data_IF_101480041711
#
_entry.id   IF_101480041711
#
_cell.length_a   1.000
_cell.length_b   1.000
_cell.length_c   1.000
_cell.angle_alpha   90.00
_cell.angle_beta   90.00
_cell.angle_gamma   90.00
#
_symmetry.space_group_name_H-M   'P 1'
#
loop_
_entity.id
_entity.type
_entity.pdbx_description
1 polymer ?
#
# COMPACT_ATOMS: atom_id res chain seq x y z
N UNK A 1 -6.59 3.93 8.32
CA UNK A 1 -8.00 4.57 8.99
C UNK A 1 -8.78 5.80 9.24
N UNK A 2 -8.13 6.77 8.18
CA UNK A 2 -9.33 7.57 7.60
C UNK A 2 -10.19 7.39 6.34
N UNK A 3 -10.01 6.33 5.53
CA UNK A 3 -10.54 5.41 4.79
C UNK A 3 -11.63 5.08 5.51
N UNK A 4 -11.47 4.40 6.39
CA UNK A 4 -12.40 3.76 7.36
C UNK A 4 -13.50 4.60 8.09
N UNK A 5 -13.35 5.40 9.04
CA UNK A 5 -14.01 6.45 8.87
C UNK A 5 -14.85 7.49 8.27
N UNK A 6 -14.83 7.37 7.06
CA UNK A 6 -15.47 7.99 6.07
C UNK A 6 -17.24 7.63 6.46
N UNK A 7 -18.25 8.57 5.68
CA UNK A 7 -19.57 7.55 5.85
C UNK A 7 -19.97 6.65 4.79
N UNK A 8 -19.52 6.06 3.90
CA UNK A 8 -19.44 5.05 3.43
C UNK A 8 -19.14 3.92 4.04
N UNK A 9 -18.18 3.78 5.25
CA UNK A 9 -18.07 3.17 6.11
C UNK A 9 -19.00 2.53 7.17
N UNK A 10 -20.26 3.66 6.99
CA UNK A 10 -20.91 3.65 8.15
C UNK A 10 -22.14 2.14 7.53
N UNK A 11 -21.71 1.58 6.76
CA UNK A 11 -23.09 0.46 5.94
C UNK A 11 -22.12 -0.65 6.73
N UNK A 12 -21.17 -0.82 6.51
CA UNK A 12 -19.80 -2.06 6.25
C UNK A 12 -19.72 -2.39 7.83
N UNK A 13 -19.86 -4.02 7.97
CA UNK A 13 -19.55 -4.84 9.22
C UNK A 13 -18.22 -5.03 9.30
N UNK A 14 -17.28 -5.28 8.47
CA UNK A 14 -16.46 -6.05 8.53
C UNK A 14 -15.53 -5.68 6.92
N UNK A 15 -13.94 -5.10 7.77
CA UNK A 15 -12.96 -4.82 6.54
C UNK A 15 -11.61 -5.98 6.87
N UNK A 16 -11.70 -6.55 5.55
CA UNK A 16 -10.07 -7.53 5.53
C UNK A 16 -9.53 -6.99 4.95
N UNK A 17 -8.58 -7.09 5.44
CA UNK A 17 -6.98 -6.52 4.72
C UNK A 17 -5.83 -7.67 4.84
N UNK A 18 -5.58 -7.42 3.55
CA UNK A 18 -3.98 -8.16 2.92
C UNK A 18 -3.03 -7.16 2.49
N UNK A 19 -2.16 -7.46 3.31
CA UNK A 19 -1.02 -6.41 3.22
C UNK A 19 0.61 -7.34 3.20
N UNK A 20 1.64 -7.08 2.59
CA UNK A 20 3.13 -7.60 2.82
C UNK A 20 3.66 -7.00 4.61
N UNK A 21 4.91 -7.34 3.81
CA UNK A 21 5.70 -6.79 5.38
C UNK A 21 5.68 -5.65 5.27
N UNK A 22 5.47 -4.34 4.37
CA UNK A 22 5.76 -3.05 4.67
C UNK A 22 5.11 -2.42 5.06
N UNK A 23 5.48 -1.51 6.55
CA UNK A 23 4.26 -0.57 7.46
C UNK A 23 3.45 -1.47 7.98
N UNK A 24 3.93 -2.93 8.26
CA UNK A 24 2.89 -3.74 9.02
C UNK A 24 2.70 -3.52 10.22
N UNK A 25 3.40 -3.50 11.05
CA UNK A 25 3.67 -3.56 12.67
C UNK A 25 3.21 -1.93 12.97
N UNK A 26 3.49 -0.97 12.07
CA UNK A 26 2.63 0.46 11.71
C UNK A 26 0.62 0.37 11.75
N UNK A 27 0.86 -0.77 10.84
CA UNK A 27 -1.14 -1.04 10.72
C UNK A 27 -1.75 -1.75 11.85
N UNK A 28 -0.54 -2.54 11.94
CA UNK A 28 -1.28 -3.66 13.67
C UNK A 28 -1.50 -2.82 14.69
N UNK A 29 -0.34 -2.35 14.94
CA UNK A 29 -0.81 -0.65 16.46
C UNK A 29 -1.55 0.21 15.75
N UNK A 30 -1.73 0.84 14.93
CA UNK A 30 -2.30 2.09 14.64
C UNK A 30 -3.85 1.36 13.96
N UNK A 31 -3.83 0.75 13.52
CA UNK A 31 -5.35 0.18 12.64
C UNK A 31 -5.93 -0.89 13.48
N UNK A 32 -5.19 -1.73 13.57
CA UNK A 32 -5.94 -2.88 14.50
C UNK A 32 -5.74 -2.93 15.59
N UNK A 33 -5.18 -2.28 16.71
CA UNK A 33 -5.14 -1.75 17.77
C UNK A 33 -4.61 -2.60 18.51
N UNK A 34 -3.66 -3.89 18.01
CA UNK A 34 -3.23 -5.04 18.65
C UNK A 34 -1.96 -3.98 20.00
N UNK A 35 -2.41 -4.66 20.94
CA UNK A 35 -1.32 -4.53 22.09
C UNK A 35 0.02 -4.25 22.03
N UNK A 36 1.14 -3.28 22.03
CA UNK A 36 2.41 -2.86 21.42
C UNK A 36 2.75 -4.40 22.42
N UNK A 37 2.87 -4.39 23.57
CA UNK A 37 2.95 -5.48 24.37
C UNK A 37 3.47 -6.57 24.11
N UNK A 38 1.92 -7.35 22.86
CA UNK A 38 1.84 -8.84 22.13
C UNK A 38 3.01 -8.42 20.97
N UNK A 39 3.12 -6.92 20.51
CA UNK A 39 4.37 -6.81 19.29
C UNK A 39 5.64 -7.08 19.63
N UNK A 40 5.99 -6.31 21.14
CA UNK A 40 7.07 -6.54 21.47
C UNK A 40 7.50 -7.98 22.05
N UNK A 41 6.74 -8.74 22.31
CA UNK A 41 7.37 -10.14 22.87
C UNK A 41 7.86 -11.30 21.83
N UNK A 42 7.08 -10.99 20.06
CA UNK A 42 7.41 -11.51 19.22
C UNK A 42 8.78 -11.03 18.84
N UNK A 43 9.41 -10.06 19.11
CA UNK A 43 10.97 -9.65 19.17
C UNK A 43 11.85 -9.88 19.61
N UNK A 44 11.51 -11.20 21.03
CA UNK A 44 12.55 -12.13 21.64
C UNK A 44 11.74 -13.44 21.21
N UNK A 45 12.86 -14.18 21.09
CA UNK A 45 12.23 -15.65 21.23
C UNK A 45 11.52 -16.48 22.22
N UNK A 46 10.43 -16.74 21.59
CA UNK A 46 9.48 -17.01 22.13
C UNK A 46 9.49 -18.80 22.02
N UNK A 47 10.20 -19.43 23.08
CA UNK A 47 10.22 -21.34 23.38
C UNK A 47 8.64 -21.76 22.53
N UNK A 48 8.77 -22.47 21.46
CA UNK A 48 7.36 -23.05 20.99
C UNK A 48 7.02 -24.10 21.84
N UNK A 49 6.76 -24.05 22.77
CA UNK A 49 5.28 -24.94 23.95
C UNK A 49 4.57 -25.05 23.56
N UNK A 50 3.50 -25.70 22.73
CA UNK A 50 2.52 -26.21 22.38
C UNK A 50 1.80 -25.27 21.87
N UNK A 51 1.49 -25.42 20.43
CA UNK A 51 0.76 -25.32 19.31
C UNK A 51 1.10 -24.49 18.06
N UNK A 52 1.46 -24.75 17.49
CA UNK A 52 1.93 -24.09 16.07
C UNK A 52 3.95 -24.23 15.71
N UNK A 53 4.19 -23.79 14.85
CA UNK A 53 5.26 -23.89 13.87
C UNK A 53 6.08 -22.77 14.17
N UNK A 54 5.24 -21.78 14.91
CA UNK A 54 5.43 -19.89 14.93
C UNK A 54 4.79 -20.06 13.00
N UNK A 55 5.11 -18.12 13.16
CA UNK A 55 5.48 -17.79 11.57
C UNK A 55 6.31 -16.22 12.25
N UNK A 56 7.15 -15.85 11.16
CA UNK A 56 7.71 -14.43 11.65
C UNK A 56 6.45 -13.56 12.06
N UNK A 57 7.19 -12.22 12.88
CA UNK A 57 6.12 -11.46 13.52
C UNK A 57 5.39 -10.61 12.41
N UNK A 58 5.77 -10.65 10.84
CA UNK A 58 5.30 -9.50 9.92
C UNK A 58 4.06 -10.96 9.36
N UNK A 59 3.77 -12.18 9.33
CA UNK A 59 3.22 -12.96 8.89
C UNK A 59 1.54 -13.44 9.39
N UNK A 60 1.97 -13.11 10.76
CA UNK A 60 0.67 -13.36 11.48
C UNK A 60 -0.78 -12.31 12.08
N UNK A 61 -1.71 -13.08 11.26
CA UNK A 61 -3.12 -12.29 11.04
C UNK A 61 -3.43 -11.86 12.75
N UNK A 62 -4.21 -11.27 12.74
CA UNK A 62 -5.27 -10.40 14.09
C UNK A 62 -6.69 -9.84 13.52
N UNK A 63 -7.25 -9.65 14.37
CA UNK A 63 -8.39 -9.51 14.45
C UNK A 63 -9.03 -8.16 15.40
N UNK A 64 -9.67 -7.47 15.60
CA UNK A 64 -10.09 -6.59 16.53
C UNK A 64 -11.43 -5.48 15.87
N UNK A 65 -12.33 -5.67 16.81
CA UNK A 65 -13.47 -5.04 16.89
C UNK A 65 -13.14 -3.23 16.85
N UNK A 66 -13.21 -2.66 16.03
CA UNK A 66 -12.91 -0.97 16.42
C UNK A 66 -14.41 -0.42 16.44
N UNK A 67 -14.62 0.56 17.43
CA UNK A 67 -16.05 1.61 16.88
C UNK A 67 -15.31 2.95 16.06
N UNK A 68 -16.00 3.45 15.43
CA UNK A 68 -15.65 4.14 14.47
C UNK A 68 -16.06 5.93 15.09
N UNK A 69 -14.88 6.54 15.30
CA UNK A 69 -14.94 7.81 16.13
C UNK A 69 -16.13 8.72 15.65
N UNK A 70 -16.45 8.65 14.35
CA UNK A 70 -17.42 9.88 13.39
C UNK A 70 -18.48 8.84 14.00
N UNK A 71 -18.71 7.78 13.51
CA UNK A 71 -20.15 7.26 13.56
C UNK A 71 -20.57 6.31 14.28
N UNK A 72 -19.84 6.14 15.59
CA UNK A 72 -19.94 5.40 16.57
C UNK A 72 -20.45 3.83 16.40
N UNK A 73 -20.67 3.35 14.77
CA UNK A 73 -20.73 2.11 14.50
C UNK A 73 -19.36 1.00 15.21
N UNK A 74 -19.43 0.39 15.22
CA UNK A 74 -19.16 -0.88 15.18
C UNK A 74 -18.11 -1.62 13.48
N UNK A 75 -17.28 -1.81 13.42
CA UNK A 75 -16.58 -2.62 12.61
C UNK A 75 -15.72 -3.69 12.94
N UNK A 76 -15.64 -5.02 12.19
CA UNK A 76 -14.61 -5.69 12.37
C UNK A 76 -13.54 -5.43 11.41
N UNK A 77 -12.37 -5.34 11.65
CA UNK A 77 -11.00 -5.10 11.25
C UNK A 77 -10.52 -6.63 11.38
N UNK A 78 -10.17 -7.29 10.26
CA UNK A 78 -9.10 -8.54 10.09
C UNK A 78 -7.67 -8.32 9.13
N UNK A 79 -7.02 -8.49 9.62
CA UNK A 79 -5.63 -8.44 8.76
C UNK A 79 -4.90 -10.14 8.72
N UNK A 80 -5.00 -10.55 7.49
CA UNK A 80 -4.91 -11.60 6.93
C UNK A 80 -3.57 -12.27 7.18
N UNK A 81 -3.20 -13.45 7.45
CA UNK A 81 -2.03 -14.05 7.94
C UNK A 81 -1.06 -14.34 6.67
N UNK A 82 -0.29 -14.06 6.04
CA UNK A 82 0.48 -14.43 4.50
C UNK A 82 1.77 -14.73 5.07
N UNK A 83 2.14 -15.45 4.14
CA UNK A 83 3.81 -15.84 3.88
C UNK A 83 4.83 -14.39 3.38
N UNK A 84 5.52 -14.84 3.39
CA UNK A 84 6.63 -14.16 2.49
C UNK A 84 6.27 -13.78 1.12
N UNK A 85 5.98 -14.61 0.31
CA UNK A 85 5.74 -14.57 -1.32
C UNK A 85 4.04 -13.37 -1.46
N UNK A 86 5.25 -12.26 -1.64
CA UNK A 86 4.03 -11.20 -2.33
C UNK A 86 3.17 -11.88 -3.21
N UNK A 87 1.66 -10.81 -2.68
CA UNK A 87 0.91 -10.63 -3.44
C UNK A 87 -0.13 -12.30 -3.19
N UNK A 88 0.82 -13.30 -2.93
CA UNK A 88 -0.47 -14.83 -2.36
C UNK A 88 -1.19 -14.52 -1.70
N UNK A 89 -1.61 -13.41 -0.73
CA UNK A 89 -2.67 -13.32 0.02
C UNK A 89 -3.73 -12.98 -0.63
N UNK A 90 -3.62 -12.46 -1.60
CA UNK A 90 -4.67 -11.53 -2.60
C UNK A 90 -5.72 -11.93 -2.44
N UNK A 91 -5.73 -13.64 -3.44
CA UNK A 91 -6.70 -14.27 -3.71
C UNK A 91 -7.33 -14.79 -2.73
N UNK A 92 -6.76 -15.01 -1.39
CA UNK A 92 -7.49 -15.56 -0.01
C UNK A 92 -8.21 -14.72 0.84
N UNK A 93 -7.37 -13.23 0.65
CA UNK A 93 -9.02 -11.99 1.26
C UNK A 93 -9.70 -11.67 0.45
N UNK A 94 -9.81 -12.05 -0.82
CA UNK A 94 -10.99 -11.89 -1.60
C UNK A 94 -11.63 -13.09 -1.42
N UNK A 95 -11.33 -14.14 -1.34
CA UNK A 95 -12.14 -15.31 -0.83
C UNK A 95 -12.67 -15.63 0.09
N UNK A 96 -11.99 -14.96 1.79
CA UNK A 96 -12.55 -14.58 2.35
C UNK A 96 -13.54 -13.58 2.61
N UNK A 97 -13.50 -12.54 2.45
CA UNK A 97 -14.54 -11.30 1.81
C UNK A 97 -15.81 -12.20 1.47
N UNK A 98 -15.64 -12.42 0.35
CA UNK A 98 -16.73 -13.44 -0.06
C UNK A 98 -17.50 -14.08 0.57
N UNK A 99 -16.93 -15.38 1.22
CA UNK A 99 -17.50 -16.24 2.42
C UNK A 99 -17.97 -14.89 3.26
N UNK A 100 -17.71 -14.54 4.00
CA UNK A 100 -18.26 -13.32 4.76
C UNK A 100 -19.32 -12.72 4.16
N UNK A 101 -19.61 -12.36 3.24
CA UNK A 101 -20.54 -11.90 2.06
C UNK A 101 -21.92 -12.87 1.54
N UNK A 102 -21.44 -13.94 1.67
CA UNK A 102 -22.26 -15.20 1.47
C UNK A 102 -23.10 -15.89 2.94
N UNK A 103 -22.24 -15.53 4.05
CA UNK A 103 -22.75 -15.93 5.40
C UNK A 103 -24.04 -14.71 5.98
N UNK A 104 -23.40 -13.09 5.77
CA UNK A 104 -23.96 -11.97 5.74
C UNK A 104 -25.62 -12.15 4.86
N UNK A 105 -25.37 -12.97 3.87
CA UNK A 105 -26.70 -12.52 2.48
C UNK A 105 -26.47 -11.45 2.35
N UNK A 106 -25.36 -10.87 2.04
CA UNK A 106 -24.89 -9.39 1.12
C UNK A 106 -24.08 -10.08 0.02
N UNK A 107 -23.47 -11.46 -0.67
CA UNK A 107 -23.37 -11.93 -2.06
C UNK A 107 -23.60 -11.20 -3.50
N UNK A 108 -24.87 -10.64 -3.49
CA UNK A 108 -25.03 -9.77 -4.70
C UNK A 108 -24.34 -8.67 -4.20
N UNK A 109 -24.17 -7.51 -3.44
CA UNK A 109 -24.01 -6.53 -3.59
C UNK A 109 -22.43 -5.96 -2.68
N UNK A 110 -22.37 -6.87 -2.12
CA UNK A 110 -21.18 -6.74 -1.10
C UNK A 110 -20.94 -5.43 -0.70
N UNK A 111 -21.78 -4.89 0.15
CA UNK A 111 -22.25 -3.76 0.80
C UNK A 111 -21.37 -3.87 2.06
N UNK A 112 -21.60 -5.04 2.89
CA UNK A 112 -21.45 -5.24 4.42
C UNK A 112 -19.74 -5.62 4.64
N UNK A 113 -19.46 -6.35 3.99
CA UNK A 113 -17.52 -6.66 3.92
C UNK A 113 -16.82 -6.31 2.67
N UNK A 114 -15.76 -5.47 3.17
CA UNK A 114 -15.23 -5.05 2.16
C UNK A 114 -13.34 -5.51 2.32
N UNK A 115 -12.83 -5.94 0.82
CA UNK A 115 -11.65 -6.24 0.76
C UNK A 115 -10.77 -5.05 0.60
N UNK A 116 -9.61 -4.59 1.56
CA UNK A 116 -8.49 -3.93 1.36
C UNK A 116 -7.27 -4.23 1.34
N UNK A 117 -6.41 -4.21 -0.43
CA UNK A 117 -5.21 -4.51 -0.39
C UNK A 117 -4.36 -3.94 -0.27
N UNK A 118 -2.98 -4.01 0.18
CA UNK A 118 -1.93 -3.09 0.22
C UNK A 118 -0.93 -3.79 -0.15
N UNK A 119 0.23 -2.92 -1.52
CA UNK A 119 0.44 -3.62 -2.23
C UNK A 119 2.26 -3.10 -2.25
N UNK A 120 3.03 -3.37 -2.54
CA UNK A 120 4.71 -2.35 -2.92
C UNK A 120 4.32 -2.56 -5.13
N UNK A 121 5.19 -1.75 -5.06
CA UNK A 121 5.22 -0.95 -6.74
C UNK A 121 5.41 -2.17 -7.46
N UNK A 122 7.06 -2.30 -7.21
CA UNK A 122 7.62 -3.77 -8.21
C UNK A 122 6.44 -5.20 -8.02
N UNK A 123 6.00 -5.62 -6.55
CA UNK A 123 5.39 -6.62 -6.59
C UNK A 123 4.11 -6.47 -7.45
N UNK A 124 3.25 -5.13 -7.01
CA UNK A 124 1.89 -5.34 -7.81
C UNK A 124 2.28 -5.19 -9.57
N UNK A 125 3.09 -4.81 -9.96
CA UNK A 125 3.67 -4.71 -11.43
C UNK A 125 3.99 -6.02 -12.05
N UNK A 126 4.78 -6.74 -11.03
CA UNK A 126 5.33 -8.51 -11.50
C UNK A 126 4.64 -9.49 -10.95
N UNK A 127 3.64 -9.42 -10.03
CA UNK A 127 3.36 -11.11 -9.92
C UNK A 127 2.17 -11.25 -10.65
N UNK A 128 2.37 -12.37 -11.48
CA UNK A 128 0.96 -12.58 -11.96
C UNK A 128 -0.44 -12.52 -11.24
N UNK A 129 -0.08 -13.28 -9.77
CA UNK A 129 -1.37 -13.06 -8.96
C UNK A 129 -2.43 -12.08 -8.65
N UNK A 130 -1.59 -10.78 -8.97
CA UNK A 130 -2.40 -10.04 -9.11
C UNK A 130 -3.43 -9.59 -10.13
N UNK A 131 -2.75 -9.93 -11.36
CA UNK A 131 -3.77 -9.62 -12.51
C UNK A 131 -4.71 -10.74 -12.62
N UNK A 132 -4.57 -11.97 -11.79
CA UNK A 132 -5.52 -13.20 -11.64
C UNK A 132 -6.67 -12.50 -10.88
N UNK A 133 -6.37 -12.11 -9.57
CA UNK A 133 -6.69 -11.44 -8.77
C UNK A 133 -8.21 -10.88 -9.27
N UNK A 134 -7.51 -9.76 -9.97
CA UNK A 134 -8.48 -8.77 -10.49
C UNK A 134 -9.35 -8.86 -11.15
N UNK A 135 -9.00 -10.09 -12.20
CA UNK A 135 -9.94 -10.55 -12.98
C UNK A 135 -11.13 -11.19 -12.11
N UNK A 136 -10.87 -11.54 -11.34
CA UNK A 136 -12.01 -12.09 -10.15
C UNK A 136 -13.00 -10.86 -9.82
N UNK A 137 -12.58 -9.50 -10.09
CA UNK A 137 -13.73 -8.52 -9.73
C UNK A 137 -14.59 -8.44 -10.48
N UNK A 138 -15.20 -9.20 -11.91
CA UNK A 138 -16.54 -8.76 -12.79
C UNK A 138 -16.85 -10.40 -12.63
N UNK A 139 -16.46 -10.82 -11.95
CA UNK A 139 -16.57 -12.81 -12.34
C UNK A 139 -17.85 -12.85 -10.97
N UNK A 140 -19.18 -13.72 -11.91
CA UNK A 140 -20.50 -13.60 -10.32
C UNK A 140 -20.46 -14.09 -9.08
N UNK A 141 -19.41 -15.14 -9.35
CA UNK A 141 -19.10 -15.91 -8.29
C UNK A 141 -18.06 -15.57 -7.20
N UNK A 142 -17.37 -14.69 -8.01
CA UNK A 142 -16.03 -14.08 -7.24
C UNK A 142 -15.94 -12.66 -6.69
N UNK A 143 -17.18 -12.25 -7.29
CA UNK A 143 -16.92 -10.72 -7.07
C UNK A 143 -17.25 -10.38 -5.60
N UNK A 144 -16.55 -9.25 -5.15
CA UNK A 144 -16.87 -8.89 -3.58
C UNK A 144 -16.88 -7.24 -3.59
N UNK A 145 -17.93 -7.01 -4.90
CA UNK A 145 -18.06 -5.45 -4.67
C UNK A 145 -17.17 -4.55 -5.09
N UNK A 146 -16.26 -5.02 -5.56
CA UNK A 146 -14.81 -4.06 -5.98
C UNK A 146 -13.97 -3.76 -4.66
N UNK A 147 -12.56 -4.40 -4.88
CA UNK A 147 -11.67 -3.91 -3.55
C UNK A 147 -10.77 -2.78 -3.75
N UNK A 148 -10.38 -2.04 -2.70
CA UNK A 148 -9.60 -0.77 -2.24
C UNK A 148 -8.22 -1.24 -2.04
N UNK A 149 -7.44 -0.95 -3.33
CA UNK A 149 -6.15 -1.29 -3.11
C UNK A 149 -5.38 -0.07 -3.29
N UNK A 150 -4.35 0.00 -2.15
CA UNK A 150 -3.06 0.51 -1.72
C UNK A 150 -1.88 0.16 -2.59
N UNK A 151 -1.65 1.13 -3.28
CA UNK A 151 -0.04 0.60 -3.65
C UNK A 151 0.68 1.67 -2.95
N UNK A 152 1.78 1.12 -2.09
CA UNK A 152 2.82 1.88 -1.60
C UNK A 152 4.12 2.13 -2.71
N UNK A 153 3.82 2.86 -3.37
CA UNK A 153 5.28 3.89 -4.45
C UNK A 153 6.37 3.91 -3.64
N UNK A 154 7.37 3.04 -3.34
CA UNK A 154 8.46 3.67 -2.66
C UNK A 154 9.86 4.55 -3.60
N UNK A 155 9.21 3.80 -5.15
CA UNK A 155 10.16 4.29 -6.41
C UNK A 155 11.87 2.92 -6.35
N UNK A 156 11.49 2.29 -4.92
CA UNK A 156 12.84 1.21 -4.98
C UNK A 156 12.19 -0.24 -5.61
N UNK A 157 12.93 -0.72 -6.21
CA UNK A 157 12.45 -1.76 -7.67
C UNK A 157 12.21 -0.20 -8.68
N UNK A 158 12.62 0.63 -9.26
CA UNK A 158 11.92 1.97 -9.06
C UNK A 158 12.90 3.10 -9.49
N UNK A 159 14.28 3.13 -10.27
CA UNK A 159 15.27 4.39 -10.58
C UNK A 159 16.22 3.72 -11.30
N UNK A 160 16.16 4.25 -12.78
CA UNK A 160 17.24 4.62 -13.68
C UNK A 160 17.00 5.39 -14.68
N UNK A 161 16.12 6.78 -15.03
CA UNK A 161 16.60 7.08 -16.77
C UNK A 161 17.37 8.42 -16.54
N UNK A 162 18.50 8.66 -17.61
CA UNK A 162 19.20 9.96 -17.46
C UNK A 162 17.41 10.49 -18.55
N UNK A 163 16.50 11.13 -17.41
CA UNK A 163 15.59 12.20 -17.48
C UNK A 163 15.30 12.69 -16.82
N UNK A 164 15.92 14.31 -16.96
CA UNK A 164 16.46 15.20 -16.12
C UNK A 164 15.07 15.56 -15.11
N UNK A 165 13.99 14.70 -15.12
CA UNK A 165 12.56 15.92 -15.10
C UNK A 165 11.70 15.23 -14.33
N UNK A 166 11.89 13.95 -13.35
CA UNK A 166 10.76 13.34 -12.40
C UNK A 166 11.10 13.27 -10.90
N UNK A 167 12.40 13.64 -10.54
CA UNK A 167 12.91 13.31 -9.34
C UNK A 167 12.72 14.72 -8.75
N UNK A 168 12.07 15.60 -9.29
CA UNK A 168 11.82 17.49 -8.60
C UNK A 168 10.92 17.98 -9.31
N UNK A 169 10.25 17.46 -10.41
CA UNK A 169 9.33 17.91 -11.13
C UNK A 169 7.58 18.16 -10.61
N UNK A 170 7.53 17.44 -9.77
CA UNK A 170 6.27 17.76 -8.81
C UNK A 170 5.84 18.94 -8.44
N UNK A 171 6.11 19.58 -9.38
CA UNK A 171 5.36 21.22 -9.11
C UNK A 171 4.29 21.24 -9.90
N UNK A 172 3.81 20.03 -10.96
CA UNK A 172 2.64 19.90 -11.76
C UNK A 172 2.22 19.01 -11.37
N UNK A 173 2.38 17.70 -10.30
CA UNK A 173 1.65 16.37 -10.11
C UNK A 173 0.58 16.50 -9.20
N UNK A 174 -0.39 17.84 -9.25
CA UNK A 174 -1.09 17.82 -7.94
C UNK A 174 -1.88 16.29 -7.82
N UNK A 175 -2.50 15.56 -8.78
CA UNK A 175 -3.35 14.51 -8.90
C UNK A 175 -3.47 14.23 -10.38
N UNK A 176 -3.32 12.82 -10.65
CA UNK A 176 -3.43 12.16 -12.07
C UNK A 176 -4.20 11.08 -11.99
N UNK A 177 -5.70 11.58 -12.58
CA UNK A 177 -6.52 10.40 -12.73
C UNK A 177 -6.47 9.77 -14.14
N UNK A 178 -6.26 8.74 -14.02
CA UNK A 178 -6.47 8.07 -15.71
C UNK A 178 -7.44 7.87 -15.81
N UNK A 179 -7.98 8.99 -16.83
CA UNK A 179 -9.72 8.78 -17.33
C UNK A 179 -9.97 7.27 -18.66
N UNK A 180 -10.32 6.12 -17.90
CA UNK A 180 -11.41 5.19 -18.70
C UNK A 180 -12.49 5.70 -19.03
N UNK A 181 -12.88 6.93 -19.94
CA UNK A 181 -13.90 7.51 -20.34
C UNK A 181 -15.14 6.88 -19.79
N UNK A 182 -15.47 8.63 -19.37
CA UNK A 182 -17.30 8.67 -19.57
C UNK A 182 -17.66 8.82 -21.12
N UNK A 183 -18.29 8.03 -21.50
CA UNK A 183 -19.18 8.15 -22.35
C UNK A 183 -20.25 7.61 -22.88
N UNK A 184 -21.38 7.89 -23.31
CA UNK A 184 -22.18 7.53 -23.60
C UNK A 184 -22.30 6.98 -25.20
N UNK A 185 -23.37 5.95 -25.39
CA UNK A 185 -23.18 5.04 -26.41
C UNK A 185 -23.00 5.95 -27.82
N UNK A 186 -22.37 5.66 -28.33
CA UNK A 186 -22.09 6.12 -29.73
C UNK A 186 -21.25 5.46 -30.46
N UNK A 187 -22.16 4.39 -31.51
CA UNK A 187 -21.58 3.59 -32.78
C UNK A 187 -20.13 3.44 -33.45
N UNK A 188 -19.13 2.82 -33.33
CA UNK A 188 -18.57 2.65 -34.62
C UNK A 188 -17.13 1.90 -34.40
N UNK A 189 -17.08 1.49 -35.41
CA UNK A 189 -15.46 0.22 -35.46
C UNK A 189 -14.38 0.80 -35.76
N UNK A 190 -13.67 0.97 -35.13
CA UNK A 190 -11.99 0.55 -35.41
C UNK A 190 -10.87 0.95 -34.34
N UNK A 191 -9.80 0.03 -34.42
CA UNK A 191 -8.58 0.19 -34.20
C UNK A 191 -8.08 -1.15 -33.56
N UNK A 192 -7.34 -1.96 -34.65
CA UNK A 192 -6.49 -2.49 -34.33
C UNK A 192 -5.17 -2.15 -33.77
N UNK A 193 -4.05 -2.43 -32.75
CA UNK A 193 -2.55 -2.21 -32.66
C UNK A 193 -2.33 -3.55 -32.00
N UNK A 194 -1.28 -4.22 -32.75
CA UNK A 194 -0.31 -5.15 -31.98
C UNK A 194 1.15 -4.41 -32.14
N UNK A 195 1.66 -4.76 -31.06
CA UNK A 195 3.20 -4.75 -31.27
C UNK A 195 3.60 -4.93 -30.44
N UNK A 196 4.65 -6.70 -30.85
CA UNK A 196 6.08 -7.14 -30.37
C UNK A 196 7.84 -6.32 -30.37
N UNK A 197 7.98 -6.73 -29.14
CA UNK A 197 9.54 -6.32 -29.26
C UNK A 197 10.32 -6.92 -28.52
N UNK A 198 11.23 -8.27 -29.29
CA UNK A 198 11.90 -9.04 -28.21
C UNK A 198 13.57 -7.92 -28.14
N UNK A 199 13.92 -8.23 -27.10
CA UNK A 199 15.25 -7.56 -26.22
C UNK A 199 16.20 -8.66 -25.48
N UNK A 200 16.87 -9.10 -26.46
CA UNK A 200 17.81 -9.79 -26.13
C UNK A 200 19.40 -9.37 -25.26
N UNK A 201 19.76 -8.94 -23.75
CA UNK A 201 20.84 -8.39 -23.34
C UNK A 201 21.67 -9.80 -22.70
N UNK A 202 22.55 -9.82 -23.09
CA UNK A 202 23.96 -10.94 -22.91
C UNK A 202 24.39 -10.53 -21.56
N UNK A 203 24.44 -10.88 -19.87
CA UNK A 203 25.39 -10.02 -18.98
C UNK A 203 26.90 -10.90 -18.93
N UNK A 204 27.32 -10.07 -18.79
CA UNK A 204 28.83 -10.89 -18.77
C UNK A 204 29.50 -11.23 -17.38
N UNK A 205 29.70 -12.46 -17.40
CA UNK A 205 30.41 -13.39 -15.90
C UNK A 205 31.72 -13.51 -15.93
N UNK A 206 32.03 -12.38 -14.59
CA UNK A 206 33.55 -12.46 -14.12
C UNK A 206 33.29 -13.78 -13.23
N UNK A 207 34.72 -14.31 -12.24
CA UNK A 207 34.43 -14.97 -11.35
C UNK A 207 34.02 -14.18 -10.04
N UNK A 208 33.01 -14.35 -9.45
CA UNK A 208 32.94 -14.32 -7.96
C UNK A 208 32.46 -14.98 -6.75
N UNK A 209 32.72 -15.73 -5.75
CA UNK A 209 32.58 -16.41 -5.04
C UNK A 209 30.63 -16.74 -5.00
N UNK A 210 30.69 -18.17 -4.63
CA UNK A 210 29.10 -18.58 -4.71
C UNK A 210 28.17 -17.62 -3.74
N UNK A 211 28.91 -17.59 -2.50
CA UNK A 211 28.07 -16.83 -1.93
C UNK A 211 28.03 -15.40 -1.60
N UNK A 212 29.08 -14.68 -1.99
CA UNK A 212 28.78 -13.47 -2.34
C UNK A 212 27.81 -13.00 -3.69
N UNK A 213 27.69 -14.17 -4.20
CA UNK A 213 26.48 -13.63 -5.58
C UNK A 213 25.10 -13.76 -4.93
N UNK A 214 25.45 -14.83 -3.42
CA UNK A 214 23.64 -15.00 -3.14
C UNK A 214 23.32 -13.59 -2.14
N UNK A 215 24.54 -13.18 -1.19
CA UNK A 215 24.03 -12.17 -0.67
C UNK A 215 23.80 -11.01 -1.78
N UNK A 216 24.51 -11.17 -3.08
CA UNK A 216 23.89 -9.72 -3.75
C UNK A 216 23.11 -10.11 -4.78
N UNK A 217 22.95 -10.98 -5.30
CA UNK A 217 21.27 -11.26 -5.65
C UNK A 217 20.16 -11.12 -4.84
N UNK A 218 20.08 -11.46 -3.52
CA UNK A 218 18.92 -11.11 -3.11
C UNK A 218 18.92 -9.18 -2.55
N UNK A 219 20.08 -8.70 -2.64
CA UNK A 219 19.62 -7.04 -2.24
C UNK A 219 19.37 -6.22 -3.53
N UNK A 220 19.85 -7.36 -4.70
CA UNK A 220 19.57 -6.63 -6.29
C UNK A 220 18.14 -6.82 -6.47
N UNK A 221 17.50 -7.96 -6.42
CA UNK A 221 15.69 -7.88 -6.09
C UNK A 221 14.69 -6.81 -5.45
N UNK A 222 15.61 -6.58 -4.52
CA UNK A 222 14.71 -5.21 -3.78
C UNK A 222 14.97 -3.97 -4.10
N UNK A 223 16.42 -3.75 -4.76
CA UNK A 223 16.73 -2.23 -5.18
C UNK A 223 16.69 -2.48 -6.75
N UNK A 224 15.75 -3.22 -7.60
CA UNK A 224 16.01 -3.27 -8.78
C UNK A 224 15.27 -1.37 -9.42
N UNK A 225 15.60 -1.26 -11.04
CA UNK A 225 14.63 -0.27 -11.46
C UNK A 225 13.25 -0.89 -12.04
N UNK A 226 12.52 0.51 -12.25
CA UNK A 226 11.38 0.14 -12.62
C UNK A 226 11.45 -0.57 -14.05
N UNK A 227 12.51 -0.20 -15.03
CA UNK A 227 12.76 -0.85 -16.42
C UNK A 227 12.57 -1.68 -16.24
N UNK A 228 13.40 -2.38 -15.37
CA UNK A 228 13.61 -4.11 -14.94
C UNK A 228 12.41 -4.28 -14.31
N UNK A 229 11.43 -3.90 -13.56
CA UNK A 229 10.43 -4.53 -13.17
C UNK A 229 9.01 -4.38 -13.73
N UNK A 230 9.14 -3.69 -14.70
CA UNK A 230 7.78 -3.27 -15.34
C UNK A 230 8.20 -2.67 -17.03
N UNK A 231 7.37 -3.14 -17.76
CA UNK A 231 7.36 -2.50 -19.01
C UNK A 231 6.33 -1.38 -19.21
N UNK A 232 5.63 -0.81 -18.35
CA UNK A 232 4.57 0.10 -18.48
C UNK A 232 5.74 1.30 -17.91
N UNK A 233 4.64 2.56 -17.77
CA UNK A 233 4.75 3.73 -17.27
C UNK A 233 4.60 4.04 -15.62
N UNK A 234 3.59 3.26 -15.34
CA UNK A 234 3.17 3.20 -13.78
C UNK A 234 2.92 1.74 -13.38
N UNK A 235 3.36 1.14 -12.12
CA UNK A 235 3.06 0.11 -11.34
C UNK A 235 1.37 -0.28 -11.41
N UNK A 236 0.98 0.36 -11.51
CA UNK A 236 -0.38 0.09 -11.26
C UNK A 236 -1.08 -0.10 -12.46
N UNK A 237 -0.54 -0.07 -14.30
CA UNK A 237 -1.04 -0.31 -15.06
C UNK A 237 -1.53 -1.81 -15.22
N UNK A 238 -1.48 -2.25 -14.18
CA UNK A 238 -2.25 -3.68 -14.47
C UNK A 238 -3.57 -3.41 -14.36
N UNK A 239 -4.04 -2.60 -13.39
CA UNK A 239 -5.27 -1.84 -12.80
C UNK A 239 -6.66 -1.82 -13.43
N UNK A 240 -5.87 -1.40 -14.98
CA UNK A 240 -6.58 -1.00 -16.59
C UNK A 240 -7.13 -2.43 -17.15
N UNK A 241 -6.80 -3.42 -16.58
CA UNK A 241 -7.16 -5.00 -17.28
C UNK A 241 -8.47 -4.78 -16.76
N UNK A 242 -9.24 -4.15 -15.47
CA UNK A 242 -10.48 -4.18 -15.20
C UNK A 242 -11.09 -2.81 -15.08
N UNK A 243 -10.34 -1.98 -15.77
CA UNK A 243 -10.98 -0.54 -15.93
C UNK A 243 -11.09 0.12 -14.48
N UNK A 244 -10.30 -0.25 -13.54
CA UNK A 244 -10.05 -0.03 -12.35
C UNK A 244 -9.60 1.77 -12.60
N UNK A 245 -10.40 2.84 -11.49
CA UNK A 245 -10.20 3.91 -11.83
C UNK A 245 -8.31 3.90 -10.62
N UNK A 246 -7.59 4.57 -11.22
CA UNK A 246 -6.23 4.83 -10.74
C UNK A 246 -5.95 6.27 -10.34
N UNK A 247 -5.74 6.43 -8.83
CA UNK A 247 -5.34 8.06 -8.34
C UNK A 247 -4.00 7.75 -7.72
N UNK A 248 -3.00 8.37 -8.98
CA UNK A 248 -1.78 8.68 -8.33
C UNK A 248 -1.53 9.74 -7.41
N UNK A 249 -0.70 10.00 -6.32
CA UNK A 249 -1.21 11.19 -4.93
C UNK A 249 0.38 10.96 -4.52
N UNK A 250 0.59 12.16 -3.96
CA UNK A 250 1.68 12.13 -3.53
C UNK A 250 1.87 12.20 -2.23
N UNK A 251 2.47 11.38 -1.58
CA UNK A 251 2.75 10.96 -0.21
C UNK A 251 3.16 12.30 0.97
N UNK A 252 3.54 13.08 0.45
CA UNK A 252 3.87 14.17 1.68
C UNK A 252 2.71 14.96 1.53
N UNK A 253 1.64 15.03 1.07
CA UNK A 253 0.65 15.24 1.12
C UNK A 253 -0.47 14.62 1.70
N UNK A 254 -0.44 14.39 3.16
CA UNK A 254 -1.94 13.20 3.90
C UNK A 254 -2.89 13.88 3.81
N UNK A 255 -3.35 14.98 3.21
CA UNK A 255 -4.86 15.82 3.26
C UNK A 255 -5.08 15.01 1.94
N UNK A 256 -4.70 15.02 0.94
CA UNK A 256 -4.84 14.29 -0.81
C UNK A 256 -5.23 13.10 -0.42
N UNK A 257 -3.32 12.49 0.18
CA UNK A 257 -3.80 11.02 0.09
C UNK A 257 -5.19 10.79 1.04
N UNK A 258 -5.66 11.59 2.24
CA UNK A 258 -6.71 11.29 2.89
C UNK A 258 -8.32 11.54 2.11
N UNK A 259 -8.41 12.71 1.15
CA UNK A 259 -9.39 12.82 0.40
C UNK A 259 -9.13 11.93 -1.05
N UNK A 260 -8.82 11.14 -1.53
CA UNK A 260 -8.87 10.33 -2.04
C UNK A 260 -8.86 9.02 -2.04
N UNK A 261 -8.42 8.35 -0.40
CA UNK A 261 -9.31 8.03 0.49
C UNK A 261 -10.36 7.81 0.28
N UNK A 262 -11.56 9.01 0.25
CA UNK A 262 -12.63 9.09 0.81
C UNK A 262 -13.34 8.63 -0.83
N UNK A 263 -12.73 9.45 -1.66
CA UNK A 263 -13.09 9.53 -3.32
C UNK A 263 -13.46 7.95 -3.50
N UNK A 264 -12.27 6.86 -3.28
CA UNK A 264 -11.92 5.86 -3.65
C UNK A 264 -13.32 4.55 -2.83
N UNK A 265 -13.19 5.36 -1.91
CA UNK A 265 -14.64 4.55 -1.15
C UNK A 265 -15.88 4.83 -1.56
N UNK A 266 -15.92 5.67 -1.46
CA UNK A 266 -17.26 6.44 -1.80
C UNK A 266 -17.23 5.62 -3.85
N UNK A 267 -16.29 5.85 -4.72
CA UNK A 267 -16.26 5.07 -5.84
C UNK A 267 -16.49 3.55 -5.88
N UNK A 268 -16.25 2.56 -5.35
CA UNK A 268 -16.93 1.58 -4.67
C UNK A 268 -17.60 1.43 -4.46
N UNK A 269 -18.21 2.21 -3.32
CA UNK A 269 -20.01 2.42 -3.14
C UNK A 269 -20.65 2.64 -4.16
N UNK A 270 -20.20 3.17 -5.00
CA UNK A 270 -21.39 3.73 -6.01
C UNK A 270 -21.33 2.38 -7.30
N UNK A 271 -20.52 1.89 -7.81
CA UNK A 271 -19.77 1.02 -8.99
C UNK A 271 -19.51 -0.35 -8.56
N UNK A 272 -18.93 -0.37 -7.39
CA UNK A 272 -18.73 -2.06 -6.93
C UNK A 272 -17.56 -2.36 -8.00
N UNK A 273 -16.38 -1.79 -8.49
CA UNK A 273 -15.65 -1.84 -9.07
C UNK A 273 -14.54 -1.83 -8.22
N UNK A 274 -13.26 -2.14 -8.41
CA UNK A 274 -11.75 -2.38 -7.91
C UNK A 274 -11.46 -0.57 -8.15
N UNK A 275 -10.70 -0.13 -7.23
CA UNK A 275 -10.56 1.43 -7.29
C UNK A 275 -8.92 1.52 -6.75
N UNK A 276 -8.10 1.45 -7.54
CA UNK A 276 -6.41 1.54 -6.84
C UNK A 276 -6.35 3.24 -6.57
N UNK A 277 -5.46 3.29 -5.59
CA UNK A 277 -4.44 4.28 -4.79
C UNK A 277 -2.98 3.90 -4.74
N UNK A 278 -1.94 4.66 -6.07
CA UNK A 278 -1.08 5.00 -6.07
C UNK A 278 -0.20 5.78 -5.16
N UNK A 279 0.21 5.49 -4.10
CA UNK A 279 1.07 6.73 -2.96
C UNK A 279 2.06 6.72 -3.17
N UNK A 280 2.52 8.16 -3.94
CA UNK A 280 4.18 7.83 -4.40
C UNK A 280 5.13 8.51 -2.87
N UNK A 281 5.78 7.63 -2.72
CA UNK A 281 6.51 8.63 -1.79
C UNK A 281 8.16 7.85 -1.93
N UNK A 282 8.82 7.69 -0.75
CA UNK A 282 10.10 6.76 -1.01
C UNK A 282 10.91 6.12 0.31
N UNK A 283 11.69 5.12 0.43
CA UNK A 283 12.18 4.28 1.24
C UNK A 283 13.31 5.91 2.14
N UNK A 284 13.11 6.01 3.11
CA UNK A 284 14.64 6.20 4.28
C UNK A 284 15.61 5.31 4.13
N UNK A 285 15.15 4.36 4.49
CA UNK A 285 16.68 2.89 4.82
C UNK A 285 16.17 2.12 3.93
N UNK A 286 17.77 1.24 3.38
CA UNK A 286 17.12 -0.04 2.81
C UNK A 286 16.24 -0.66 3.21
N UNK A 287 16.33 -2.21 2.07
CA UNK A 287 15.40 -2.90 2.00
C UNK A 287 15.03 -3.62 3.40
N UNK A 288 16.02 -4.23 4.39
CA UNK A 288 16.07 -4.24 5.90
C UNK A 288 16.81 -3.04 6.67
N UNK A 289 16.65 -2.84 7.72
CA UNK A 289 17.44 -2.23 8.44
C UNK A 289 18.98 -1.54 8.33
N UNK A 290 19.42 -2.73 8.23
CA UNK A 290 20.66 -3.10 8.33
C UNK A 290 21.86 -3.27 6.72
N UNK A 291 20.31 -3.02 5.67
CA UNK A 291 21.10 -3.16 4.60
C UNK A 291 21.19 -1.36 3.85
N UNK A 292 22.94 -1.16 3.23
CA UNK A 292 23.10 -0.32 3.03
C UNK A 292 22.63 0.42 1.35
N UNK A 293 21.82 0.79 1.24
CA UNK A 293 21.21 1.31 -0.30
C UNK A 293 22.07 1.89 -1.43
N UNK A 294 22.91 3.14 -0.22
CA UNK A 294 23.79 3.46 -1.48
C UNK A 294 25.06 2.58 -2.35
N UNK A 295 24.90 1.43 -1.83
CA UNK A 295 25.61 0.13 -2.67
C UNK A 295 25.26 0.68 -4.43
N UNK A 296 23.62 0.41 -4.21
CA UNK A 296 23.01 -0.04 -5.63
C UNK A 296 22.42 1.08 -6.14
N UNK A 297 21.85 1.69 -5.34
CA UNK A 297 21.07 3.68 -5.57
C UNK A 297 21.60 4.79 -4.90
N UNK A 298 22.47 5.10 -4.97
CA UNK A 298 23.46 6.54 -4.74
C UNK A 298 23.15 7.49 -4.59
N UNK A 299 22.47 7.87 -5.79
CA UNK A 299 21.62 9.02 -6.37
C UNK A 299 20.49 9.29 -5.57
N UNK A 300 19.51 8.71 -5.57
CA UNK A 300 18.40 8.64 -5.15
C UNK A 300 18.60 8.68 -3.44
N UNK A 301 19.47 7.77 -2.79
CA UNK A 301 19.35 8.05 -1.61
C UNK A 301 20.10 9.35 -0.54
N UNK A 302 21.00 9.56 -1.87
CA UNK A 302 21.61 11.35 -1.44
C UNK A 302 20.68 12.32 -1.52
N UNK A 303 19.66 12.18 -2.29
CA UNK A 303 17.90 13.33 -2.48
C UNK A 303 17.16 12.63 -1.30
N UNK A 304 16.69 11.38 -1.11
CA UNK A 304 16.01 11.09 0.35
C UNK A 304 16.92 11.83 1.20
N UNK A 305 17.63 11.66 1.52
CA UNK A 305 18.62 12.55 2.74
C UNK A 305 18.66 13.43 3.18
N UNK A 306 18.40 14.55 1.79
CA UNK A 306 18.55 16.29 1.97
C UNK A 306 16.76 15.96 1.76
N UNK A 307 15.91 15.50 1.63
CA UNK A 307 14.29 15.57 1.67
C UNK A 307 13.53 15.05 3.11
N UNK A 308 13.64 16.76 3.72
CA UNK A 308 12.39 16.66 5.25
C UNK A 308 11.24 15.41 5.27
N UNK A 309 11.12 14.83 6.75
CA UNK A 309 10.19 14.16 6.77
C UNK A 309 8.80 14.47 6.62
N UNK A 310 8.07 13.38 6.61
CA UNK A 310 6.67 13.92 5.69
C UNK A 310 6.16 14.38 6.92
N UNK A 311 6.28 14.08 8.05
CA UNK A 311 5.58 14.57 9.44
C UNK A 311 6.17 16.18 9.70
N UNK A 312 7.73 16.70 9.11
CA UNK A 312 7.66 17.58 9.41
C UNK A 312 7.15 18.51 8.19
N UNK A 313 7.37 18.21 6.84
CA UNK A 313 6.32 18.97 6.22
C UNK A 313 5.03 19.51 6.39
N UNK A 314 4.12 18.31 7.48
CA UNK A 314 2.68 18.87 7.28
C UNK A 314 2.96 19.46 8.53
N UNK A 315 3.82 19.31 9.64
CA UNK A 315 3.44 19.90 10.95
C UNK A 315 3.70 21.51 10.39
N UNK A 316 5.32 21.72 9.79
CA UNK A 316 5.45 23.13 9.25
C UNK A 316 4.10 23.61 8.44
N UNK A 317 3.42 22.79 7.05
CA UNK A 317 2.17 23.27 6.81
C UNK A 317 1.19 23.58 8.00
N UNK A 318 0.67 23.08 8.93
CA UNK A 318 -0.64 23.26 9.78
C UNK A 318 -0.13 24.43 10.72
N UNK A 319 1.50 24.58 11.60
CA UNK A 319 1.90 25.54 11.75
C UNK A 319 1.81 26.82 10.68
N UNK A 320 2.28 26.65 9.96
CA UNK A 320 2.11 27.85 9.08
C UNK A 320 0.26 29.02 8.59
N UNK A 321 -0.34 27.28 8.76
CA UNK A 321 -1.91 27.87 8.38
C UNK A 321 -2.54 27.75 9.59
N UNK A 322 -2.07 27.73 10.85
CA UNK A 322 -2.50 28.57 12.01
C UNK A 322 -3.61 27.47 12.72
N UNK A 323 -3.54 26.09 12.22
CA UNK A 323 -4.24 24.77 12.80
C UNK A 323 -3.38 24.46 14.27
N UNK A 324 -2.49 24.19 14.46
CA UNK A 324 -1.64 23.80 15.43
C UNK A 324 -0.64 24.83 16.41
N UNK A 325 -0.12 25.01 17.48
CA UNK A 325 0.51 25.45 18.00
C UNK A 325 1.45 24.46 17.88
N UNK A 326 3.23 25.08 18.53
CA UNK A 326 4.17 24.75 18.20
C UNK A 326 4.55 23.62 19.72
N UNK A 327 3.64 24.26 20.94
CA UNK A 327 3.62 22.89 21.84
C UNK A 327 3.20 22.03 21.45
N UNK A 328 1.99 21.96 20.48
CA UNK A 328 1.20 21.33 20.43
C UNK A 328 2.33 19.84 19.54
N UNK A 329 2.89 20.45 18.65
CA UNK A 329 3.28 20.08 17.17
C UNK A 329 4.62 19.54 18.63
N UNK A 330 5.12 19.67 19.25
CA UNK A 330 6.42 19.56 19.92
C UNK A 330 6.10 17.94 20.45
N UNK A 331 5.15 18.35 21.23
CA UNK A 331 4.06 16.97 22.44
C UNK A 331 3.89 15.89 21.15
N UNK A 332 3.30 16.16 19.89
CA UNK A 332 2.93 15.30 19.18
C UNK A 332 4.43 14.36 18.76
N UNK A 333 5.10 14.83 18.44
CA UNK A 333 6.77 14.58 17.87
C UNK A 333 7.02 13.82 19.01
N UNK A 334 7.20 14.25 20.48
CA UNK A 334 7.70 13.06 21.33
C UNK A 334 6.60 12.19 21.58
N UNK A 335 5.09 12.13 21.48
CA UNK A 335 4.54 10.45 21.32
C UNK A 335 4.74 9.86 20.23
N UNK A 336 4.99 10.26 18.61
CA UNK A 336 5.20 9.48 17.73
C UNK A 336 6.58 8.92 17.77
N UNK A 337 7.60 9.46 18.17
CA UNK A 337 9.01 9.30 18.52
C UNK A 337 8.83 7.31 19.36
N UNK A 338 8.38 7.47 19.96
CA UNK A 338 8.26 6.11 20.88
C UNK A 338 7.51 5.13 20.33
N UNK A 339 6.41 5.21 19.34
CA UNK A 339 6.11 4.23 18.05
C UNK A 339 7.08 3.77 16.58
N UNK A 340 7.75 4.82 16.79
CA UNK A 340 8.72 4.67 15.66
C UNK A 340 10.16 4.26 15.74
N UNK A 341 10.46 4.27 16.84
CA UNK A 341 11.69 3.59 17.27
C UNK A 341 11.54 1.85 17.47
N UNK A 342 10.26 1.34 17.17
CA UNK A 342 9.60 0.31 17.53
C UNK A 342 9.89 -0.59 15.93
N UNK A 343 9.09 0.66 15.12
CA UNK A 343 9.02 0.36 13.86
C UNK A 343 9.30 1.59 12.90
N UNK A 344 10.60 1.76 12.18
CA UNK A 344 11.11 3.03 11.69
C UNK A 344 10.50 3.10 10.27
N UNK A 345 9.57 2.68 9.63
CA UNK A 345 8.27 2.40 8.48
C UNK A 345 7.44 3.68 8.74
N UNK A 346 7.39 5.07 8.23
CA UNK A 346 6.87 5.69 7.98
C UNK A 346 5.39 5.44 8.80
N UNK A 347 5.14 6.99 9.81
CA UNK A 347 4.04 7.59 10.43
C UNK A 347 3.47 8.36 9.17
N UNK A 348 2.06 8.27 9.26
CA UNK A 348 1.15 9.38 8.87
C UNK A 348 -0.03 8.70 9.91
N UNK A 349 0.20 9.27 11.20
CA UNK A 349 -1.51 9.26 11.99
C UNK A 349 -1.27 10.40 12.56
N UNK A 350 -2.04 11.71 11.73
CA UNK A 350 -2.35 13.09 12.72
C UNK A 350 -3.71 12.37 13.15
N UNK A 351 -3.12 10.71 14.07
CA UNK A 351 -4.55 10.81 15.21
C UNK A 351 -5.05 11.79 16.11
N UNK A 352 -5.48 13.09 15.65
CA UNK A 352 -6.10 13.78 16.48
C UNK A 352 -7.01 13.60 17.53
N UNK A 353 -6.62 13.56 19.12
CA UNK A 353 -7.12 13.69 19.72
C UNK A 353 -8.09 15.40 19.81
N UNK A 354 -9.43 15.54 19.51
CA UNK A 354 -9.82 16.94 19.42
C UNK A 354 -10.69 16.53 20.23
N UNK A 355 -10.35 15.87 21.45
CA UNK A 355 -11.41 16.59 22.27
C UNK A 355 -11.64 17.71 22.42
N UNK A 356 -13.12 18.11 21.98
CA UNK A 356 -13.62 19.23 22.74
C UNK A 356 -14.62 19.29 21.54
#
# INVERSE_FOLDING_TARGET
MKLMQQKVFVGIESAVIGMAHRGRLNTLSNVCLKPLHQLLTQFNPIPLEGFGSGDVKYHLGTHAERTLERSKKKILIAMMANPSHLEAINGVVIGRVRAEQVEKNDAQYGKKSVAILVHGDAAFSGQGVVYETMHLTNLPNYTTGGVIHLVINNQLGDFTTHTPDMLLNCEGQVLTVHRTIWSAPSNSNTARIAFASVVNSRIPKGPRSQAERSEMHVMIGFTTDPRYSRSSVHCTDVARVVNAPIFHIHADDPDLVAYCSKVAGEYRATFHNDVVLDIVGYRRFGHNELDEPMLTQPLMYKRIKEHPNVLSIYSDKLLKDGVITEAFAKEVYGNVIVISHIDKFLVVHLGIYLGN
#
